data_IF_579365699964
#
_entry.id   IF_579365699964
#
_cell.length_a   1.000
_cell.length_b   1.000
_cell.length_c   1.000
_cell.angle_alpha   90.00
_cell.angle_beta   90.00
_cell.angle_gamma   90.00
#
_symmetry.space_group_name_H-M   'P 1'
#
loop_
_entity.id
_entity.type
_entity.pdbx_description
1 polymer ?
#
# COMPACT_ATOMS: atom_id res chain seq x y z
N UNK A 1 -21.74 -6.45 21.67
CA UNK A 1 -22.36 -6.42 20.77
C UNK A 1 -21.58 -7.30 20.07
N UNK A 2 -21.84 -7.86 18.63
CA UNK A 2 -21.28 -8.98 18.03
C UNK A 2 -20.59 -8.35 17.18
N UNK A 3 -19.79 -9.26 16.66
CA UNK A 3 -18.55 -8.21 15.51
C UNK A 3 -18.83 -7.97 14.33
N UNK A 4 -19.52 -8.95 13.94
CA UNK A 4 -20.55 -8.56 12.49
C UNK A 4 -21.86 -7.90 12.65
N UNK A 5 -22.25 -7.64 13.77
CA UNK A 5 -23.15 -6.66 13.64
C UNK A 5 -22.69 -5.07 13.70
N UNK A 6 -21.78 -5.01 14.08
CA UNK A 6 -20.71 -3.71 13.97
C UNK A 6 -20.02 -3.47 12.78
N UNK A 7 -19.40 -4.52 12.04
CA UNK A 7 -19.24 -4.60 10.80
C UNK A 7 -20.34 -3.86 9.69
N UNK A 8 -21.43 -4.48 10.02
CA UNK A 8 -23.14 -3.90 9.20
C UNK A 8 -23.59 -2.40 9.73
N UNK A 9 -23.18 -2.18 10.99
CA UNK A 9 -23.63 -0.66 11.04
C UNK A 9 -22.55 -0.01 10.98
N UNK A 10 -21.15 0.02 10.51
CA UNK A 10 -20.11 0.57 10.18
C UNK A 10 -20.23 0.94 8.97
N UNK A 11 -20.59 -0.56 8.34
CA UNK A 11 -21.01 -0.40 6.66
C UNK A 11 -22.17 0.60 5.95
N UNK A 12 -22.72 0.35 6.78
CA UNK A 12 -24.29 1.26 6.58
C UNK A 12 -24.33 2.36 6.65
N UNK A 13 -23.74 2.79 7.68
CA UNK A 13 -23.26 4.16 8.17
C UNK A 13 -22.24 5.16 7.00
N UNK A 14 -21.35 4.18 6.53
CA UNK A 14 -20.32 4.73 5.31
C UNK A 14 -20.98 4.64 4.48
N UNK A 15 -22.01 3.79 3.91
CA UNK A 15 -23.15 4.03 2.51
C UNK A 15 -24.23 5.57 2.87
N UNK A 16 -24.47 5.68 4.20
CA UNK A 16 -25.35 6.74 4.16
C UNK A 16 -24.31 7.63 3.67
N UNK A 17 -23.52 7.84 4.54
CA UNK A 17 -22.66 8.80 4.51
C UNK A 17 -21.65 9.41 2.57
N UNK A 18 -21.71 7.99 2.15
CA UNK A 18 -20.77 8.64 1.08
C UNK A 18 -21.12 8.16 -0.41
N UNK A 19 -22.25 7.60 0.01
CA UNK A 19 -23.09 6.62 -1.31
C UNK A 19 -22.78 5.17 -1.47
N UNK A 20 -21.37 4.99 -0.93
CA UNK A 20 -20.63 4.05 -1.68
C UNK A 20 -21.20 2.70 -0.22
N UNK A 21 -21.31 1.49 -0.96
CA UNK A 21 -21.43 0.23 0.11
C UNK A 21 -20.01 -0.67 0.00
N UNK A 22 -19.51 -0.62 1.45
CA UNK A 22 -18.24 -0.78 1.79
C UNK A 22 -18.23 -2.39 2.50
N UNK A 23 -17.94 -3.51 2.39
CA UNK A 23 -18.06 -4.79 3.00
C UNK A 23 -17.43 -4.80 4.20
N UNK A 24 -17.26 -5.02 5.31
CA UNK A 24 -16.47 -5.15 6.54
C UNK A 24 -16.08 -6.32 7.00
N UNK A 25 -14.49 -6.90 6.48
CA UNK A 25 -14.55 -8.48 6.85
C UNK A 25 -14.48 -8.36 8.34
N UNK A 26 -15.67 -9.06 9.11
CA UNK A 26 -15.24 -9.20 10.50
C UNK A 26 -13.66 -10.16 10.96
N UNK A 27 -13.44 -11.17 10.42
CA UNK A 27 -12.24 -11.55 11.18
C UNK A 27 -11.31 -10.65 10.77
N UNK A 28 -11.09 -10.13 9.75
CA UNK A 28 -10.10 -8.84 10.02
C UNK A 28 -10.01 -7.66 10.98
N UNK A 29 -11.29 -7.20 11.30
CA UNK A 29 -11.49 -6.83 12.51
C UNK A 29 -11.14 -7.07 13.53
N UNK A 30 -11.62 -8.41 14.13
CA UNK A 30 -11.19 -9.12 14.92
C UNK A 30 -9.77 -9.84 15.14
N UNK A 31 -8.55 -9.87 14.28
CA UNK A 31 -7.42 -10.03 14.14
C UNK A 31 -6.61 -8.55 14.53
N UNK A 32 -7.31 -7.14 14.09
CA UNK A 32 -7.02 -5.90 14.52
C UNK A 32 -6.85 -5.65 15.84
N UNK A 33 -8.43 -5.51 16.61
CA UNK A 33 -8.87 -5.81 17.72
C UNK A 33 -7.72 -6.60 18.68
N UNK A 34 -7.08 -7.89 18.31
CA UNK A 34 -6.94 -8.52 19.14
C UNK A 34 -5.48 -7.79 18.84
N UNK A 35 -4.38 -6.91 18.09
CA UNK A 35 -3.36 -6.55 18.11
C UNK A 35 -2.90 -6.98 17.29
N UNK A 36 -2.81 -7.80 16.27
CA UNK A 36 -2.06 -8.11 15.10
C UNK A 36 -2.19 -6.88 14.20
N UNK A 37 -0.29 -7.20 13.46
CA UNK A 37 -0.51 -6.40 12.70
C UNK A 37 -1.16 -6.29 11.13
N UNK A 38 -1.35 -5.38 10.35
CA UNK A 38 -1.83 -4.76 8.94
C UNK A 38 -1.22 -6.13 7.96
N UNK A 39 -1.21 -5.76 6.84
CA UNK A 39 -0.52 -6.80 6.26
C UNK A 39 0.90 -5.59 5.78
N UNK A 40 0.03 -4.32 5.64
CA UNK A 40 0.83 -3.24 4.79
C UNK A 40 2.30 -3.24 6.12
N UNK A 41 1.50 -2.93 7.66
CA UNK A 41 2.49 -3.21 8.24
C UNK A 41 3.44 -4.08 8.46
N UNK A 42 3.37 -4.96 8.68
CA UNK A 42 4.06 -6.20 8.38
C UNK A 42 4.95 -6.68 6.48
N UNK A 43 4.29 -5.86 5.25
CA UNK A 43 5.45 -5.82 4.63
C UNK A 43 5.96 -4.55 4.75
N UNK A 44 5.70 -3.09 5.37
CA UNK A 44 6.63 -2.18 5.42
C UNK A 44 8.11 -2.65 6.09
N UNK A 45 7.70 -3.60 7.30
CA UNK A 45 8.54 -4.36 7.99
C UNK A 45 9.40 -5.48 6.98
N UNK A 46 9.20 -5.80 5.83
CA UNK A 46 10.18 -6.41 4.85
C UNK A 46 10.52 -6.13 3.51
N UNK A 47 9.83 -5.03 3.28
CA UNK A 47 10.25 -4.02 2.22
C UNK A 47 11.46 -3.54 2.24
N UNK A 48 12.06 -3.86 0.96
CA UNK A 48 13.21 -2.94 0.70
C UNK A 48 13.15 -1.32 0.69
N UNK A 49 12.00 -0.53 0.42
CA UNK A 49 11.40 0.88 0.36
C UNK A 49 11.01 1.17 2.30
N UNK A 50 11.99 2.29 2.55
CA UNK A 50 11.41 3.16 3.28
C UNK A 50 10.13 3.66 3.23
N UNK A 51 9.31 4.34 3.97
CA UNK A 51 7.77 4.54 4.01
C UNK A 51 8.16 5.71 3.18
N UNK A 52 9.51 6.95 3.48
CA UNK A 52 9.34 8.01 2.64
C UNK A 52 9.72 7.68 1.23
N UNK A 53 10.54 6.74 1.11
CA UNK A 53 10.88 6.23 0.07
C UNK A 53 9.64 5.68 -1.38
N UNK A 54 8.58 5.18 -0.47
CA UNK A 54 7.32 4.70 -1.22
C UNK A 54 6.78 6.13 -1.43
N UNK A 55 6.64 7.11 -0.61
CA UNK A 55 5.80 8.19 -0.84
C UNK A 55 6.44 9.39 -1.92
N UNK A 56 7.60 8.83 -2.63
CA UNK A 56 8.19 9.86 -3.39
C UNK A 56 8.07 8.67 -4.88
N UNK A 57 7.95 7.52 -4.84
CA UNK A 57 7.40 6.71 -5.70
C UNK A 57 5.97 7.10 -6.44
N UNK A 58 5.53 7.48 -5.24
CA UNK A 58 3.53 7.71 -5.57
C UNK A 58 3.81 8.64 -6.37
N UNK A 59 4.53 10.17 -6.00
CA UNK A 59 4.49 11.29 -6.53
C UNK A 59 5.01 11.35 -8.01
N UNK A 60 5.45 10.66 -8.02
CA UNK A 60 6.58 10.29 -9.40
C UNK A 60 5.55 9.32 -10.23
N UNK A 61 4.70 8.45 -9.66
CA UNK A 61 3.26 7.98 -10.28
C UNK A 61 2.80 8.84 -10.86
N UNK A 62 2.13 9.64 -9.93
CA UNK A 62 1.23 11.32 -9.88
C UNK A 62 1.83 11.98 -11.41
N UNK A 63 3.11 12.66 -11.12
CA UNK A 63 3.54 12.80 -11.96
C UNK A 63 3.44 12.17 -13.52
N UNK A 64 3.72 11.22 -13.56
CA UNK A 64 4.09 10.33 -14.69
C UNK A 64 2.36 10.80 -15.68
N UNK A 65 1.12 9.68 -14.65
CA UNK A 65 0.23 10.37 -14.83
C UNK A 65 -0.59 11.72 -15.90
N UNK A 66 0.25 12.76 -15.21
CA UNK A 66 0.12 14.36 -15.51
C UNK A 66 0.49 14.54 -17.36
N UNK A 67 1.83 13.23 -17.18
CA UNK A 67 2.44 13.75 -18.46
C UNK A 67 1.76 12.21 -19.76
N UNK A 68 0.97 12.10 -19.02
CA UNK A 68 0.52 11.14 -20.20
C UNK A 68 1.57 10.04 -20.51
N UNK A 69 2.61 9.29 -19.43
CA UNK A 69 3.80 8.54 -19.45
C UNK A 69 3.35 7.32 -18.66
N UNK A 70 2.96 6.33 -19.49
CA UNK A 70 2.41 4.92 -19.35
C UNK A 70 3.10 4.40 -17.79
N UNK A 71 2.30 4.27 -16.68
CA UNK A 71 2.70 3.66 -15.40
C UNK A 71 2.93 2.15 -15.85
N UNK A 72 4.05 1.82 -16.34
CA UNK A 72 4.20 0.16 -16.49
C UNK A 72 4.67 -0.31 -15.47
N UNK A 73 5.15 -1.49 -15.31
CA UNK A 73 5.96 -2.49 -14.25
C UNK A 73 7.76 -2.11 -14.46
N UNK A 74 8.12 -2.11 -15.62
CA UNK A 74 9.76 -1.57 -15.77
C UNK A 74 9.29 -0.28 -15.97
N UNK A 75 8.72 0.73 -15.82
CA UNK A 75 9.13 1.82 -15.42
C UNK A 75 9.14 2.19 -13.50
N UNK A 76 8.54 1.56 -12.76
CA UNK A 76 8.21 1.21 -11.73
C UNK A 76 9.38 0.77 -11.29
N UNK A 77 9.97 -0.27 -12.11
CA UNK A 77 11.14 -1.20 -11.14
C UNK A 77 12.24 0.05 -11.49
N UNK A 78 12.85 0.45 -12.58
CA UNK A 78 13.67 1.42 -13.13
C UNK A 78 13.77 2.57 -11.63
N UNK A 79 12.68 3.13 -11.52
CA UNK A 79 12.81 4.03 -10.42
C UNK A 79 12.72 3.94 -8.82
N UNK A 80 12.11 2.82 -8.52
CA UNK A 80 12.40 1.90 -7.09
C UNK A 80 13.96 1.62 -6.63
N UNK A 81 14.08 1.19 -8.47
CA UNK A 81 16.08 0.98 -8.58
C UNK A 81 16.83 2.05 -8.14
N UNK A 82 16.58 3.44 -8.81
CA UNK A 82 17.01 4.89 -8.91
C UNK A 82 17.07 4.87 -7.15
N UNK A 83 16.08 4.85 -6.57
CA UNK A 83 15.77 5.16 -5.43
C UNK A 83 16.58 4.63 -4.49
N UNK A 84 16.35 3.01 -4.61
CA UNK A 84 17.34 2.29 -3.54
C UNK A 84 18.88 2.45 -4.16
N UNK A 85 19.31 2.54 -5.20
CA UNK A 85 20.82 2.61 -5.38
C UNK A 85 21.21 4.30 -4.89
N UNK A 86 20.58 4.93 -4.59
CA UNK A 86 20.63 6.21 -4.30
C UNK A 86 21.01 6.22 -2.67
N UNK A 87 20.14 5.12 -2.05
CA UNK A 87 20.24 5.53 -0.83
C UNK A 87 21.56 4.48 -0.45
N UNK A 88 21.43 3.05 -0.83
CA UNK A 88 22.47 2.11 -1.06
C UNK A 88 23.79 1.67 -1.05
N UNK A 89 24.08 2.51 -2.33
CA UNK A 89 25.03 3.00 -3.52
C UNK A 89 25.67 1.44 -3.79
N UNK A 90 26.58 0.94 -3.86
CA UNK A 90 27.48 0.30 -3.88
C UNK A 90 26.97 -1.15 -3.49
N UNK A 91 26.31 -1.45 -2.39
CA UNK A 91 25.48 -2.23 -2.21
C UNK A 91 24.33 -3.08 -2.47
N UNK A 92 23.54 -2.39 -3.35
CA UNK A 92 22.40 -3.02 -4.59
C UNK A 92 22.71 -3.09 -5.25
N UNK A 93 22.46 -4.54 -5.49
CA UNK A 93 22.21 -5.67 -6.39
C UNK A 93 21.24 -5.59 -7.20
N UNK A 94 19.92 -4.87 -6.98
CA UNK A 94 18.86 -5.40 -8.10
C UNK A 94 17.97 -5.55 -7.01
N UNK A 95 16.60 -5.13 -7.85
CA UNK A 95 15.23 -5.86 -7.14
C UNK A 95 15.02 -7.30 -7.40
N UNK A 96 15.97 -7.59 -7.83
CA UNK A 96 15.48 -9.35 -8.99
C UNK A 96 14.63 -9.25 -9.55
N UNK A 97 14.63 -10.53 -10.27
CA UNK A 97 14.03 -11.34 -11.37
C UNK A 97 12.54 -10.96 -11.35
N UNK A 98 11.39 -11.15 -10.75
CA UNK A 98 10.09 -11.30 -9.62
C UNK A 98 10.11 -9.92 -9.68
N UNK A 99 10.65 -8.79 -9.19
CA UNK A 99 10.29 -6.95 -9.04
C UNK A 99 8.68 -7.03 -9.89
#
# INVERSE_FOLDING_TARGET
>A
KGVRTICTEVSNEYEKETGKLVTLNYNTLLRHASGKKSLSKFNEEKGWLLPKEVDKLIQLTEEFSERAIPLTHKTLKEAAEHVLKARLGNDFTGLGTNW
#
